data_IF_138937893781
#
_entry.id   IF_138937893781
#
_cell.length_a   1.000
_cell.length_b   1.000
_cell.length_c   1.000
_cell.angle_alpha   90.00
_cell.angle_beta   90.00
_cell.angle_gamma   90.00
#
_symmetry.space_group_name_H-M   'P 1'
#
loop_
_entity.id
_entity.type
_entity.pdbx_description
1 polymer ?
#
# COMPACT_ATOMS: atom_id res chain seq x y z
N UNK A 1 -24.00 0.26 -26.77
CA UNK A 1 -24.45 1.31 -25.31
C UNK A 1 -24.82 -0.01 -24.59
N UNK A 2 -23.62 -0.57 -23.74
CA UNK A 2 -24.07 -1.55 -22.58
C UNK A 2 -24.62 -0.55 -22.02
N UNK A 3 -25.64 -0.93 -21.17
CA UNK A 3 -26.29 -0.77 -19.80
C UNK A 3 -25.56 -1.41 -19.06
N UNK A 4 -23.78 -0.92 -18.33
CA UNK A 4 -23.79 -1.38 -17.41
C UNK A 4 -24.35 -0.32 -15.81
N UNK A 5 -24.52 -1.34 -15.30
CA UNK A 5 -25.78 -0.59 -14.12
C UNK A 5 -24.99 -0.13 -13.05
N UNK A 6 -24.91 1.18 -12.81
CA UNK A 6 -24.42 2.14 -12.43
C UNK A 6 -23.83 2.26 -11.32
N UNK A 7 -24.77 1.27 -10.56
CA UNK A 7 -24.72 0.61 -8.58
C UNK A 7 -22.97 -0.09 -8.83
N UNK A 8 -23.11 -1.51 -9.74
CA UNK A 8 -22.04 -2.28 -9.79
C UNK A 8 -20.77 -1.51 -10.19
N UNK A 9 -20.94 -0.34 -11.53
CA UNK A 9 -19.77 0.36 -11.55
C UNK A 9 -18.65 1.49 -10.18
N UNK A 10 -19.99 1.95 -9.41
CA UNK A 10 -19.81 2.30 -8.28
C UNK A 10 -19.22 1.56 -7.03
N UNK A 11 -19.73 0.59 -7.31
CA UNK A 11 -19.34 -0.33 -6.09
C UNK A 11 -17.68 -1.10 -6.40
N UNK A 12 -17.42 -1.15 -7.54
CA UNK A 12 -16.05 -1.34 -8.17
C UNK A 12 -14.84 -0.64 -7.70
N UNK A 13 -15.15 0.89 -8.40
CA UNK A 13 -14.26 1.69 -8.42
C UNK A 13 -14.45 1.99 -6.59
N UNK A 14 -15.23 2.37 -5.81
CA UNK A 14 -15.16 2.17 -4.86
C UNK A 14 -14.60 1.00 -4.06
N UNK A 15 -14.46 -0.48 -3.84
CA UNK A 15 -13.31 -1.68 -3.34
C UNK A 15 -11.87 -0.98 -3.92
N UNK A 16 -12.20 -0.73 -5.07
CA UNK A 16 -10.76 -0.47 -5.58
C UNK A 16 -9.89 0.92 -4.62
N UNK A 17 -10.55 1.82 -4.74
CA UNK A 17 -10.07 3.00 -3.87
C UNK A 17 -10.08 2.35 -2.15
N UNK A 18 -10.75 1.22 -1.71
CA UNK A 18 -10.68 1.46 -0.16
C UNK A 18 -9.55 0.40 -0.31
N UNK A 19 -9.63 -0.72 -1.50
CA UNK A 19 -8.12 -1.38 -0.62
C UNK A 19 -6.73 -0.97 -1.37
N UNK A 20 -6.72 -0.02 -2.47
CA UNK A 20 -5.32 0.51 -2.53
C UNK A 20 -5.02 1.42 -1.12
N UNK A 21 -6.30 1.86 -0.53
CA UNK A 21 -5.61 2.81 0.59
C UNK A 21 -5.56 2.13 1.78
N UNK A 22 -6.41 0.74 2.12
CA UNK A 22 -5.27 -0.22 3.10
C UNK A 22 -3.88 -0.62 2.75
N UNK A 23 -3.71 -0.79 1.51
CA UNK A 23 -2.38 -1.32 1.22
C UNK A 23 -1.37 -0.32 1.65
N UNK A 24 -1.98 0.77 1.15
CA UNK A 24 -0.40 1.87 1.50
C UNK A 24 -0.56 2.19 3.06
N UNK A 25 -1.82 2.24 3.82
CA UNK A 25 -1.65 2.73 5.14
C UNK A 25 -1.02 1.44 6.26
N UNK A 26 -0.96 0.01 5.52
CA UNK A 26 -0.42 -0.94 5.96
C UNK A 26 1.03 -0.95 6.18
N UNK A 27 1.82 -0.45 4.66
CA UNK A 27 2.68 -0.36 4.58
C UNK A 27 3.46 1.29 5.74
N UNK A 28 2.22 2.06 5.63
CA UNK A 28 2.92 3.08 6.50
C UNK A 28 2.82 2.47 8.22
N UNK A 29 1.67 1.65 8.64
CA UNK A 29 1.57 1.02 9.65
C UNK A 29 3.09 0.63 10.23
N UNK A 30 3.41 -0.70 9.18
CA UNK A 30 4.54 -1.29 9.11
C UNK A 30 5.56 -0.56 9.31
N UNK A 31 5.98 0.35 9.23
CA UNK A 31 6.85 1.44 9.17
C UNK A 31 6.83 2.39 10.80
N UNK A 32 5.57 2.40 10.92
CA UNK A 32 5.54 3.17 12.48
C UNK A 32 5.85 2.48 13.34
N UNK A 33 5.53 0.80 13.11
CA UNK A 33 5.99 -0.44 14.31
C UNK A 33 7.02 -0.60 13.93
N UNK A 34 8.16 -0.59 13.21
CA UNK A 34 9.24 -0.39 13.03
C UNK A 34 10.06 0.77 13.72
N UNK A 35 9.80 1.84 13.81
CA UNK A 35 9.75 3.07 14.33
C UNK A 35 10.00 3.13 15.92
N UNK A 36 8.58 2.57 16.41
CA UNK A 36 8.44 2.20 17.60
C UNK A 36 9.58 0.99 18.13
N UNK A 37 9.56 0.39 17.58
CA UNK A 37 10.63 -0.90 18.11
C UNK A 37 12.12 -0.61 18.01
N UNK A 38 12.24 0.05 17.20
CA UNK A 38 13.73 0.49 16.88
C UNK A 38 14.27 1.95 17.82
N UNK A 39 13.39 3.21 17.69
CA UNK A 39 13.92 4.29 18.22
C UNK A 39 13.01 4.19 20.14
N UNK A 40 11.71 3.93 19.76
CA UNK A 40 11.22 4.21 21.11
C UNK A 40 10.93 3.07 22.01
N UNK A 41 11.98 2.34 21.87
CA UNK A 41 11.79 0.92 22.17
C UNK A 41 12.00 0.68 24.28
N UNK A 42 12.08 1.90 24.54
CA UNK A 42 12.06 2.63 26.06
C UNK A 42 10.35 2.47 26.47
N UNK A 43 9.69 2.90 25.68
CA UNK A 43 8.47 2.82 25.67
C UNK A 43 7.39 1.41 25.36
N UNK A 44 7.53 0.74 26.66
CA UNK A 44 7.06 -0.60 26.20
C UNK A 44 5.16 -0.73 25.87
N UNK A 45 4.16 0.02 26.39
CA UNK A 45 3.32 0.43 26.03
C UNK A 45 2.80 0.71 24.72
N UNK A 46 3.95 0.94 23.95
CA UNK A 46 3.82 1.30 21.93
C UNK A 46 4.15 -0.12 21.19
N UNK A 47 4.67 -0.85 22.05
CA UNK A 47 5.27 -1.82 21.68
C UNK A 47 4.18 -3.35 21.78
N UNK A 48 3.04 -3.05 22.63
CA UNK A 48 1.96 -3.79 22.60
C UNK A 48 1.29 -4.30 21.38
N UNK A 49 0.67 -5.64 21.57
CA UNK A 49 -0.09 -5.67 20.07
C UNK A 49 -1.16 -5.25 20.46
N UNK A 50 -1.94 -4.74 21.03
CA UNK A 50 -3.23 -3.63 20.74
C UNK A 50 -2.95 -2.62 20.36
N UNK A 51 -1.67 -2.12 20.60
CA UNK A 51 -1.85 -0.46 19.67
C UNK A 51 -1.02 -1.05 18.14
N UNK A 52 -1.13 -2.04 17.96
CA UNK A 52 -0.67 -2.45 16.51
C UNK A 52 -2.19 -2.46 15.72
N UNK A 53 -3.31 -3.47 16.45
CA UNK A 53 -4.45 -3.45 16.15
C UNK A 53 -5.20 -2.39 16.41
N UNK A 54 -4.77 -1.76 16.99
CA UNK A 54 -5.70 -0.28 17.32
C UNK A 54 -5.58 0.47 15.44
N UNK A 55 -3.99 0.46 15.46
CA UNK A 55 -3.37 1.21 14.51
C UNK A 55 -3.94 0.62 13.25
N UNK A 56 -3.89 -0.70 12.80
CA UNK A 56 -4.35 -1.45 11.88
C UNK A 56 -6.09 -0.96 11.66
N UNK A 57 -7.05 -1.00 12.56
CA UNK A 57 -8.50 -0.68 13.20
C UNK A 57 -8.81 0.78 12.60
N UNK A 58 -6.96 1.41 13.18
CA UNK A 58 -7.75 3.21 12.43
C UNK A 58 -7.35 3.37 10.83
N UNK A 59 -6.56 2.66 10.34
CA UNK A 59 -6.67 2.54 8.65
C UNK A 59 -7.54 2.00 8.32
N UNK A 60 -8.39 1.45 8.56
CA UNK A 60 -9.58 0.20 7.95
C UNK A 60 -10.43 1.22 7.87
N UNK A 61 -11.39 2.00 9.20
CA UNK A 61 -11.70 2.94 8.91
C UNK A 61 -11.77 4.53 8.57
N UNK A 62 -10.56 5.21 8.16
CA UNK A 62 -9.97 6.05 7.61
C UNK A 62 -10.21 6.03 6.00
N UNK A 63 -9.60 4.90 5.80
CA UNK A 63 -9.83 3.91 4.28
C UNK A 63 -11.47 4.14 4.19
N UNK A 64 -11.96 3.29 5.11
CA UNK A 64 -13.58 3.26 4.79
C UNK A 64 -14.55 4.55 4.52
N UNK A 65 -13.63 6.04 5.60
CA UNK A 65 -14.90 6.75 5.37
C UNK A 65 -14.35 7.58 4.02
N UNK A 66 -12.70 7.43 3.03
CA UNK A 66 -12.80 8.23 2.22
C UNK A 66 -13.49 7.26 1.23
N UNK A 67 -13.46 6.26 1.17
CA UNK A 67 -13.89 5.42 0.06
C UNK A 67 -15.63 5.58 0.08
N UNK A 68 -16.33 5.75 1.04
CA UNK A 68 -17.48 5.92 1.36
C UNK A 68 -18.23 7.03 1.17
N UNK A 69 -17.40 8.85 1.10
CA UNK A 69 -17.52 9.86 1.07
C UNK A 69 -17.77 10.04 -0.20
N UNK A 70 -16.88 9.36 -0.96
CA UNK A 70 -16.39 9.28 -2.78
C UNK A 70 -17.62 8.78 -3.37
N UNK A 71 -18.45 7.48 -2.89
CA UNK A 71 -19.35 6.58 -3.11
C UNK A 71 -20.79 7.08 -2.88
N UNK A 72 -20.88 8.43 -2.14
CA UNK A 72 -21.96 9.11 -2.11
C UNK A 72 -22.18 10.46 -3.52
N UNK A 73 -20.82 10.82 -3.53
CA UNK A 73 -20.68 12.03 -4.96
C UNK A 73 -21.21 11.41 -5.63
N UNK A 74 -22.11 11.81 -6.38
CA UNK A 74 -22.40 11.48 -7.96
C UNK A 74 -21.50 11.74 -8.81
N UNK A 75 -20.41 12.36 -8.77
CA UNK A 75 -19.13 12.84 -9.78
C UNK A 75 -17.83 12.03 -9.34
N UNK A 76 -18.01 11.62 -8.23
CA UNK A 76 -16.15 10.82 -7.76
C UNK A 76 -16.19 9.60 -8.61
N UNK A 77 -17.08 8.34 -8.48
CA UNK A 77 -16.81 6.96 -9.77
C UNK A 77 -18.47 7.05 -10.56
N UNK A 78 -17.10 6.68 -11.88
CA UNK A 78 -17.80 7.64 -12.99
C UNK A 78 -17.38 6.28 -13.62
N UNK A 79 -18.45 5.57 -14.83
CA UNK A 79 -17.42 4.37 -15.61
C UNK A 79 -17.29 5.45 -17.10
N UNK A 80 -16.02 5.21 -17.29
CA UNK A 80 -15.17 5.98 -18.07
C UNK A 80 -15.18 4.94 -19.92
N UNK A 81 -15.95 5.52 -20.50
CA UNK A 81 -16.57 4.44 -22.08
C UNK A 81 -15.54 4.78 -22.69
N UNK A 82 -14.44 4.91 -22.38
CA UNK A 82 -12.72 5.25 -23.67
C UNK A 82 -12.36 4.03 -23.37
N UNK A 83 -12.00 3.89 -22.01
CA UNK A 83 -11.07 2.96 -20.91
C UNK A 83 -11.83 1.30 -20.48
N UNK A 84 -13.62 1.42 -20.98
CA UNK A 84 -14.36 0.18 -20.42
C UNK A 84 -13.82 0.30 -18.98
N UNK A 85 -13.70 1.29 -18.30
CA UNK A 85 -13.35 0.96 -16.81
C UNK A 85 -13.76 1.91 -15.71
N UNK A 86 -14.43 1.20 -14.35
CA UNK A 86 -15.37 1.90 -13.62
C UNK A 86 -14.21 2.07 -12.76
N UNK A 87 -13.52 3.80 -12.62
CA UNK A 87 -12.72 3.84 -12.08
C UNK A 87 -13.28 5.76 -11.25
N UNK A 88 -12.24 5.93 -10.53
CA UNK A 88 -12.79 7.48 -9.98
C UNK A 88 -12.62 7.94 -11.06
N UNK A 89 -12.97 9.56 -11.11
CA UNK A 89 -13.31 9.84 -12.62
C UNK A 89 -12.29 11.38 -12.61
N UNK A 90 -10.88 10.76 -13.53
CA UNK A 90 -9.87 11.44 -14.21
C UNK A 90 -10.45 13.24 -14.43
N UNK A 91 -11.26 12.91 -14.75
CA UNK A 91 -12.22 14.61 -15.13
C UNK A 91 -12.18 15.72 -13.98
N UNK A 92 -12.62 15.35 -12.64
CA UNK A 92 -12.89 16.15 -11.76
C UNK A 92 -11.30 16.24 -11.01
N UNK A 93 -10.55 17.30 -11.16
CA UNK A 93 -9.26 17.61 -10.63
C UNK A 93 -9.30 17.23 -9.59
N UNK A 94 -10.00 18.18 -8.45
CA UNK A 94 -10.11 18.04 -7.08
C UNK A 94 -10.54 16.62 -6.40
N UNK A 95 -11.25 15.72 -7.23
CA UNK A 95 -11.59 14.62 -6.49
C UNK A 95 -10.12 13.73 -6.46
N UNK A 96 -10.08 13.93 -7.80
CA UNK A 96 -9.18 13.17 -8.55
C UNK A 96 -7.37 13.56 -7.58
N UNK A 97 -7.20 14.48 -7.26
CA UNK A 97 -5.95 15.47 -6.62
C UNK A 97 -6.34 14.17 -5.33
N UNK A 98 -7.52 14.82 -4.56
CA UNK A 98 -7.85 14.25 -3.10
C UNK A 98 -7.21 12.98 -3.02
N UNK A 99 -8.02 12.37 -3.60
CA UNK A 99 -7.67 10.38 -3.68
C UNK A 99 -6.08 10.37 -4.04
N UNK A 100 -5.13 10.88 -4.68
CA UNK A 100 -3.72 10.68 -4.83
C UNK A 100 -3.10 11.38 -3.71
N UNK A 101 -3.48 12.27 -3.02
CA UNK A 101 -2.79 13.00 -2.52
C UNK A 101 -3.41 11.82 -0.87
N UNK A 102 -4.08 12.08 -0.40
CA UNK A 102 -4.48 11.22 0.95
C UNK A 102 -4.30 9.60 0.53
N UNK A 103 -4.25 8.94 -0.11
CA UNK A 103 -4.15 7.22 -0.41
C UNK A 103 -2.98 6.77 -0.45
N UNK A 104 -2.11 7.96 -1.66
CA UNK A 104 -0.96 7.86 -1.78
C UNK A 104 0.18 8.29 -1.36
N UNK A 105 0.19 9.97 -1.49
CA UNK A 105 1.47 10.80 -1.35
C UNK A 105 1.81 10.91 -0.07
N UNK A 106 0.84 10.98 0.61
CA UNK A 106 0.78 11.30 2.15
C UNK A 106 1.48 10.21 2.90
N UNK A 107 0.65 8.80 2.68
CA UNK A 107 1.38 7.60 3.24
C UNK A 107 2.75 7.77 2.77
N UNK A 108 2.77 7.58 1.74
CA UNK A 108 4.56 7.08 1.19
C UNK A 108 5.49 8.34 1.42
N UNK A 109 4.82 9.35 1.52
CA UNK A 109 6.01 10.31 2.22
C UNK A 109 6.37 10.23 3.62
N UNK A 110 5.56 9.82 4.78
CA UNK A 110 5.49 9.43 6.03
C UNK A 110 6.55 8.30 5.98
N UNK A 111 5.68 7.34 5.10
CA UNK A 111 6.81 5.83 5.35
C UNK A 111 8.54 6.15 4.93
N UNK A 112 8.82 7.08 3.84
CA UNK A 112 10.25 7.59 3.64
C UNK A 112 10.51 8.25 4.70
N UNK A 113 9.72 9.12 5.23
CA UNK A 113 10.74 10.33 6.39
C UNK A 113 11.11 9.21 7.60
N UNK A 114 10.28 8.16 7.51
CA UNK A 114 10.06 7.51 8.78
C UNK A 114 11.54 6.39 8.88
N UNK A 115 11.39 5.80 7.38
CA UNK A 115 12.93 5.13 6.94
C UNK A 115 14.25 6.04 7.23
N UNK A 116 14.27 7.26 6.69
CA UNK A 116 15.37 8.29 6.85
C UNK A 116 15.72 8.13 8.40
N UNK A 117 15.08 8.24 9.23
CA UNK A 117 15.16 8.77 10.71
C UNK A 117 15.93 7.58 11.12
N UNK A 118 14.87 6.30 10.97
CA UNK A 118 15.04 4.92 11.98
C UNK A 118 17.02 4.89 10.95
N UNK A 119 17.13 4.59 9.51
CA UNK A 119 18.70 4.78 9.16
C UNK A 119 19.64 5.55 10.19
N UNK A 120 19.00 6.85 9.95
CA UNK A 120 19.95 7.70 10.37
C UNK A 120 20.31 7.60 12.39
N UNK A 121 19.30 6.95 12.80
CA UNK A 121 19.16 6.61 14.24
C UNK A 121 20.32 5.22 14.44
N UNK A 122 19.89 4.46 13.47
CA UNK A 122 21.10 2.56 13.58
C UNK A 122 22.00 3.09 13.50
N UNK A 123 22.34 4.09 12.45
CA UNK A 123 24.12 4.66 12.11
C UNK A 123 24.62 5.17 13.22
N UNK A 124 23.43 6.10 14.14
CA UNK A 124 24.78 6.86 14.92
C UNK A 124 24.62 5.70 16.33
N UNK A 125 23.77 5.39 16.82
CA UNK A 125 23.50 4.15 17.67
C UNK A 125 24.61 3.07 17.54
N UNK A 126 24.96 2.35 16.37
CA UNK A 126 25.86 1.53 16.30
C UNK A 126 27.07 1.87 16.59
N UNK A 127 27.67 3.30 16.24
CA UNK A 127 28.92 3.58 16.83
C UNK A 127 28.97 4.32 18.16
N UNK A 128 28.05 4.38 19.17
CA UNK A 128 28.12 4.47 20.66
C UNK A 128 27.87 3.40 21.74
N UNK A 129 26.80 2.55 21.35
CA UNK A 129 26.40 1.35 21.89
C UNK A 129 26.05 -0.02 21.35
N UNK A 130 26.86 -1.11 21.60
CA UNK A 130 26.48 -2.19 20.45
C UNK A 130 26.10 -3.29 22.03
N UNK A 131 25.37 -3.29 22.40
CA UNK A 131 24.93 -4.54 23.14
C UNK A 131 24.72 -5.74 21.54
N UNK A 132 24.68 -7.33 21.86
CA UNK A 132 24.46 -7.62 20.37
C UNK A 132 23.21 -7.83 20.19
N UNK A 133 22.31 -8.17 21.39
CA UNK A 133 20.94 -8.53 21.43
C UNK A 133 20.52 -7.03 20.98
N UNK A 134 20.58 -5.97 21.24
CA UNK A 134 19.86 -4.69 20.60
C UNK A 134 20.26 -4.66 19.21
N UNK A 135 21.71 -4.63 18.76
CA UNK A 135 21.91 -4.94 16.86
C UNK A 135 21.21 -5.74 16.17
N UNK A 136 21.28 -7.03 16.31
CA UNK A 136 20.38 -8.05 16.31
C UNK A 136 19.23 -7.78 15.82
N UNK A 137 18.40 -7.25 16.58
CA UNK A 137 16.96 -7.33 16.30
C UNK A 137 16.76 -6.03 15.54
N UNK A 138 17.68 -4.69 15.61
CA UNK A 138 17.95 -3.38 14.65
C UNK A 138 17.79 -4.23 13.69
N UNK A 139 19.20 -4.84 12.96
CA UNK A 139 19.35 -5.42 12.14
C UNK A 139 18.36 -5.86 11.48
N UNK A 140 17.65 -7.06 11.84
CA UNK A 140 16.44 -7.61 11.32
C UNK A 140 15.48 -6.53 11.17
N UNK A 141 15.02 -5.82 12.38
CA UNK A 141 14.06 -4.96 11.48
C UNK A 141 14.40 -3.79 10.43
N UNK A 142 15.80 -3.57 10.34
CA UNK A 142 15.88 -2.83 8.84
C UNK A 142 15.59 -3.54 7.97
N UNK A 143 16.29 -4.84 7.68
CA UNK A 143 15.91 -5.55 6.76
C UNK A 143 13.90 -5.95 6.56
N UNK A 144 13.19 -5.81 7.50
CA UNK A 144 11.85 -5.88 6.64
C UNK A 144 11.63 -4.24 6.74
N UNK A 145 11.73 -3.11 7.09
CA UNK A 145 11.83 -1.91 6.83
C UNK A 145 12.44 -1.71 5.58
N UNK A 146 13.95 -1.99 5.07
CA UNK A 146 14.03 -1.89 3.28
C UNK A 146 13.17 -3.08 2.45
N UNK A 147 12.70 -4.04 2.87
CA UNK A 147 11.49 -4.76 1.77
C UNK A 147 10.40 -3.53 1.94
N UNK A 148 9.42 -3.27 3.04
CA UNK A 148 8.49 -2.20 2.42
C UNK A 148 9.41 -0.77 1.75
N UNK A 149 10.04 -0.58 2.08
CA UNK A 149 10.56 0.51 1.39
C UNK A 149 10.70 0.53 -0.43
N UNK A 150 11.19 -1.02 -0.54
CA UNK A 150 11.11 -1.53 -2.03
C UNK A 150 10.16 -1.00 -2.60
N UNK A 151 8.28 -1.51 -1.58
CA UNK A 151 7.62 -1.69 -2.35
C UNK A 151 7.25 -0.41 -2.42
N UNK A 152 7.20 0.49 -1.31
CA UNK A 152 7.35 1.93 -1.78
C UNK A 152 7.35 2.67 -3.25
N UNK A 153 8.95 2.26 -2.92
CA UNK A 153 9.57 2.44 -4.28
C UNK A 153 8.82 1.94 -6.15
N UNK A 154 8.44 1.03 -5.55
CA UNK A 154 7.69 0.17 -6.48
C UNK A 154 6.05 1.11 -7.14
N UNK A 155 5.36 1.01 -5.84
CA UNK A 155 4.48 2.22 -5.77
C UNK A 155 4.63 3.73 -6.27
N UNK A 156 5.39 4.04 -6.16
CA UNK A 156 5.60 5.87 -6.42
C UNK A 156 6.26 5.50 -7.89
N UNK A 157 7.08 4.71 -8.19
CA UNK A 157 6.81 4.54 -10.05
C UNK A 157 6.11 4.13 -10.43
N UNK A 158 4.95 3.46 -9.94
CA UNK A 158 3.68 2.83 -10.81
C UNK A 158 2.85 4.03 -10.84
N UNK A 159 2.64 4.91 -9.97
CA UNK A 159 1.57 5.57 -9.62
C UNK A 159 1.82 7.34 -10.25
N UNK A 160 3.33 7.53 -10.75
CA UNK A 160 4.29 8.38 -10.78
C UNK A 160 3.33 9.08 -12.64
N UNK A 161 2.89 8.14 -13.70
CA UNK A 161 2.40 8.10 -14.60
C UNK A 161 0.85 9.16 -14.41
N UNK A 162 0.09 8.60 -13.53
CA UNK A 162 -1.43 8.88 -13.43
C UNK A 162 -1.20 10.71 -12.47
N UNK A 163 -0.20 10.30 -11.55
CA UNK A 163 -0.21 12.00 -11.27
C UNK A 163 0.49 12.85 -11.77
N UNK A 164 1.62 12.29 -13.27
CA UNK A 164 1.67 13.12 -14.45
C UNK A 164 0.42 13.90 -15.04
N UNK A 165 -0.56 12.55 -15.52
CA UNK A 165 -1.44 13.11 -15.84
C UNK A 165 -2.66 13.80 -15.43
N UNK A 166 -2.79 14.03 -13.91
CA UNK A 166 -3.70 14.65 -13.29
C UNK A 166 -2.72 15.80 -13.04
N UNK A 167 -1.35 16.00 -13.12
CA UNK A 167 -1.25 17.61 -13.10
C UNK A 167 -1.52 18.19 -14.63
N UNK A 168 -0.96 17.05 -15.63
CA UNK A 168 -1.56 17.93 -17.22
C UNK A 168 -2.60 18.37 -17.41
N UNK A 169 -3.75 17.80 -16.98
CA UNK A 169 -5.20 17.61 -16.95
C UNK A 169 -5.69 19.30 -15.82
N UNK A 170 -4.78 19.88 -15.43
CA UNK A 170 -5.10 21.27 -15.10
C UNK A 170 -4.80 22.35 -16.40
N UNK A 171 -3.66 22.33 -16.88
CA UNK A 171 -3.41 22.85 -18.34
C UNK A 171 -4.05 22.46 -19.31
N UNK A 172 -4.32 21.43 -19.89
CA UNK A 172 -4.59 20.76 -21.05
C UNK A 172 -5.66 19.45 -20.90
N UNK A 173 -6.84 18.94 -21.39
CA UNK A 173 -7.55 17.75 -20.93
C UNK A 173 -6.29 16.71 -21.88
N UNK A 174 -6.43 15.84 -20.81
CA UNK A 174 -5.30 14.53 -21.39
C UNK A 174 -5.79 13.42 -22.25
N UNK A 175 -5.61 13.34 -23.06
CA UNK A 175 -6.48 12.05 -24.28
C UNK A 175 -6.38 11.01 -23.37
N UNK A 176 -7.28 10.00 -23.44
CA UNK A 176 -8.25 8.92 -22.73
C UNK A 176 -6.93 7.89 -22.42
N UNK A 177 -6.16 7.72 -23.73
CA UNK A 177 -5.26 6.71 -23.89
C UNK A 177 -4.00 6.84 -22.86
N UNK A 178 -3.75 8.05 -22.35
CA UNK A 178 -2.52 8.36 -21.62
C UNK A 178 -2.80 8.02 -20.26
N UNK A 179 -4.51 8.34 -19.84
CA UNK A 179 -4.97 7.37 -18.61
C UNK A 179 -5.04 6.65 -18.72
N UNK A 180 -5.90 5.35 -18.97
CA UNK A 180 -5.85 4.08 -19.19
C UNK A 180 -4.34 3.49 -19.19
N UNK A 181 -3.20 3.67 -20.22
CA UNK A 181 -2.09 3.50 -20.01
C UNK A 181 -1.62 3.64 -18.50
N UNK A 182 -1.47 4.54 -17.70
CA UNK A 182 -1.35 5.10 -15.94
C UNK A 182 -2.16 4.51 -15.48
N UNK A 183 -3.25 4.23 -15.47
CA UNK A 183 -4.09 3.20 -15.07
C UNK A 183 -3.60 1.65 -14.70
N UNK A 184 -2.95 1.37 -15.96
CA UNK A 184 -2.26 0.06 -16.18
C UNK A 184 -1.27 -0.17 -15.41
N UNK A 185 -0.50 0.88 -15.49
CA UNK A 185 1.23 1.03 -14.67
C UNK A 185 0.73 0.96 -13.23
N UNK A 186 -0.45 1.26 -12.38
CA UNK A 186 -0.86 1.34 -11.03
C UNK A 186 -1.10 -0.04 -10.91
N UNK A 187 -2.14 -0.82 -11.86
CA UNK A 187 -2.55 -2.11 -11.11
C UNK A 187 -1.37 -2.92 -11.24
N UNK A 188 -0.32 -2.84 -12.64
CA UNK A 188 0.95 -3.61 -12.70
C UNK A 188 1.59 -2.91 -11.38
N UNK A 189 1.96 -2.43 -10.89
CA UNK A 189 2.40 -2.18 -10.21
C UNK A 189 2.07 -2.79 -8.43
N UNK A 190 1.08 -2.82 -7.78
CA UNK A 190 0.22 -3.44 -7.14
C UNK A 190 0.24 -4.81 -7.37
N UNK A 191 -0.03 -5.70 -8.44
CA UNK A 191 0.05 -6.85 -8.76
C UNK A 191 1.57 -7.29 -8.54
N UNK A 192 3.06 -6.37 -8.97
CA UNK A 192 4.08 -7.04 -8.68
C UNK A 192 4.10 -6.64 -7.07
N UNK A 193 3.76 -6.06 -6.39
CA UNK A 193 4.11 -5.48 -5.00
C UNK A 193 3.67 -6.85 -3.72
N UNK A 194 2.14 -6.85 -4.78
CA UNK A 194 1.64 -8.31 -3.85
C UNK A 194 2.11 -9.60 -4.19
N UNK A 195 2.81 -9.94 -5.32
CA UNK A 195 3.37 -10.96 -5.48
C UNK A 195 4.72 -11.12 -5.03
N UNK A 196 5.42 -9.92 -5.14
CA UNK A 196 6.60 -9.76 -4.34
C UNK A 196 6.69 -9.53 -2.85
N UNK A 197 5.40 -9.53 -2.24
CA UNK A 197 5.51 -9.86 -0.74
C UNK A 197 5.10 -10.86 0.07
N UNK A 198 4.21 -11.77 -1.14
CA UNK A 198 4.08 -13.03 -1.06
C UNK A 198 4.95 -13.76 -0.87
N UNK A 199 6.28 -13.65 -1.59
CA UNK A 199 7.60 -14.22 -2.31
C UNK A 199 9.10 -13.73 -1.11
N UNK A 200 8.40 -12.71 -0.14
CA UNK A 200 9.47 -11.93 0.16
C UNK A 200 9.65 -12.11 2.08
N UNK A 201 7.85 -12.58 1.91
CA UNK A 201 7.58 -13.28 3.47
C UNK A 201 8.32 -15.05 4.10
N UNK A 202 9.22 -14.89 4.44
CA UNK A 202 9.73 -16.17 4.75
C UNK A 202 8.47 -16.98 5.62
N UNK A 203 7.28 -16.77 6.67
CA UNK A 203 7.10 -17.38 7.30
C UNK A 203 5.68 -17.73 6.57
N UNK A 204 5.28 -17.08 5.31
CA UNK A 204 3.40 -17.41 4.62
C UNK A 204 5.02 -18.62 3.59
N UNK A 205 5.93 -18.76 2.68
CA UNK A 205 6.50 -19.52 2.60
C UNK A 205 7.01 -20.78 3.12
N UNK A 206 7.31 -20.59 4.36
CA UNK A 206 7.39 -21.97 4.94
C UNK A 206 6.10 -22.51 5.34
N UNK A 207 4.93 -21.95 5.65
CA UNK A 207 3.45 -22.77 5.82
C UNK A 207 3.56 -23.01 4.52
N UNK A 208 3.79 -22.51 3.51
CA UNK A 208 3.10 -23.05 1.92
C UNK A 208 3.64 -24.33 1.53
N UNK A 209 5.27 -24.51 1.51
CA UNK A 209 6.33 -25.36 1.05
C UNK A 209 5.49 -26.90 2.24
N UNK A 210 5.12 -26.31 3.53
CA UNK A 210 4.42 -27.29 4.90
C UNK A 210 3.38 -28.05 4.29
N UNK A 211 2.58 -26.99 3.89
CA UNK A 211 1.19 -27.54 3.17
C UNK A 211 1.53 -28.26 1.78
N UNK A 212 2.31 -27.59 1.07
CA UNK A 212 2.23 -28.62 -0.42
C UNK A 212 3.26 -29.89 -0.22
N UNK A 213 4.59 -30.13 0.72
CA UNK A 213 4.82 -31.53 1.23
C UNK A 213 3.22 -32.06 1.55
N UNK A 214 2.78 -31.90 2.58
CA UNK A 214 1.65 -32.53 3.54
C UNK A 214 0.85 -33.32 2.22
N UNK A 215 0.73 -32.62 1.35
CA UNK A 215 -0.40 -32.95 -0.01
C UNK A 215 0.37 -33.59 -0.82
N UNK A 216 1.81 -33.67 -1.10
CA UNK A 216 2.18 -34.71 -1.50
C UNK A 216 2.53 -35.99 -1.33
N UNK A 217 2.54 -35.75 0.29
CA UNK A 217 2.71 -37.16 0.64
C UNK A 217 1.44 -38.24 0.96
N UNK A 218 0.22 -37.09 1.33
CA UNK A 218 -0.76 -37.80 0.87
C UNK A 218 -1.50 -38.17 -0.37
N UNK A 219 -0.94 -37.56 -1.60
CA UNK A 219 -0.93 -38.55 -2.97
C UNK A 219 -0.06 -40.22 -3.23
N UNK A 220 0.93 -39.56 -2.41
CA UNK A 220 1.74 -41.07 -2.17
C UNK A 220 1.45 -42.09 -1.90
N UNK A 221 1.07 -41.97 -0.45
CA UNK A 221 0.05 -43.12 0.23
C UNK A 221 -1.26 -43.68 -0.52
N UNK A 222 -1.51 -43.26 -1.76
CA UNK A 222 -2.87 -43.64 -2.17
C UNK A 222 -2.39 -44.13 -3.50
N UNK A 223 -1.06 -44.88 -3.63
CA UNK A 223 -0.38 -45.34 -5.41
C UNK A 223 -0.02 -46.52 -4.51
#
# INVERSE_FOLDING_TARGET
MQNINILFCKTLACLLTFSSGILTYSHLIQAVACFFMIILYKHRILLTFYIHWLMIIISYIISGIIASCMFISSLSYQYEPESHMCIPTSKNFITSFMIALINFIFPSSITTILYGIIIYYTKQHSRIHSTCVSVMRAKRNIKILKKIFIFVIILIIGGLPYFLCVIINIVRPVPWLLYSISYLFITFAIAIASTAYLFTNEQIKTILYAKLRHQINEKLETI
#
